data_IF_128899768138
#
_entry.id   IF_128899768138
#
_cell.length_a   1.000
_cell.length_b   1.000
_cell.length_c   1.000
_cell.angle_alpha   90.00
_cell.angle_beta   90.00
_cell.angle_gamma   90.00
#
_symmetry.space_group_name_H-M   'P 1'
#
loop_
_entity.id
_entity.type
_entity.pdbx_description
1 polymer ?
#
# COMPACT_ATOMS: atom_id res chain seq x y z
N UNK A 1 14.54 30.07 -22.74
CA UNK A 1 13.98 29.11 -22.28
C UNK A 1 12.58 29.10 -21.15
N UNK A 2 12.07 28.40 -21.76
CA UNK A 2 10.90 28.24 -20.62
C UNK A 2 11.38 27.26 -19.40
N UNK A 3 11.56 27.75 -18.36
CA UNK A 3 12.19 27.31 -17.06
C UNK A 3 10.93 27.02 -16.23
N UNK A 4 11.08 25.55 -15.77
CA UNK A 4 10.02 25.35 -14.07
C UNK A 4 11.30 25.18 -13.46
N UNK A 5 11.58 25.62 -12.32
CA UNK A 5 12.70 25.60 -11.51
C UNK A 5 11.85 24.74 -10.50
N UNK A 6 12.72 23.95 -9.79
CA UNK A 6 12.31 23.15 -8.58
C UNK A 6 11.63 24.05 -7.68
N UNK A 7 10.34 23.80 -7.52
CA UNK A 7 9.61 24.62 -6.61
C UNK A 7 8.64 25.43 -7.36
N UNK A 8 8.65 25.81 -8.28
CA UNK A 8 7.77 26.93 -8.87
C UNK A 8 6.52 26.64 -9.11
N UNK A 9 5.50 27.24 -9.01
CA UNK A 9 4.50 26.82 -9.32
C UNK A 9 3.90 26.59 -10.97
N UNK A 10 4.43 27.86 -11.38
CA UNK A 10 4.39 28.30 -12.73
C UNK A 10 5.72 28.40 -13.60
N UNK A 11 5.99 27.88 -15.21
CA UNK A 11 7.21 28.33 -15.80
C UNK A 11 7.45 29.51 -16.13
N UNK A 12 8.66 30.32 -16.11
CA UNK A 12 8.84 31.54 -16.38
C UNK A 12 9.82 31.73 -17.41
N UNK A 13 9.72 32.60 -18.33
CA UNK A 13 10.66 32.48 -19.29
C UNK A 13 11.80 33.12 -18.75
N UNK A 14 12.94 32.71 -18.76
CA UNK A 14 14.44 32.91 -18.13
C UNK A 14 15.71 32.88 -19.57
N UNK A 15 15.88 33.77 -19.55
CA UNK A 15 17.49 34.07 -20.53
C UNK A 15 18.29 33.30 -19.76
N UNK A 16 19.26 31.99 -20.12
CA UNK A 16 20.32 31.42 -19.67
C UNK A 16 21.08 31.56 -20.25
N UNK A 17 22.09 32.09 -20.44
CA UNK A 17 23.24 31.15 -21.21
C UNK A 17 24.17 30.11 -21.27
N UNK A 18 24.17 29.78 -22.37
CA UNK A 18 25.42 28.31 -22.36
C UNK A 18 26.55 28.39 -22.04
N UNK A 19 27.04 27.68 -20.83
CA UNK A 19 28.31 27.76 -20.40
C UNK A 19 29.32 26.42 -20.66
N UNK A 20 30.36 26.22 -20.75
CA UNK A 20 31.01 24.49 -20.98
C UNK A 20 32.04 24.75 -20.22
N UNK A 21 31.61 23.73 -18.71
CA UNK A 21 32.72 23.17 -18.04
C UNK A 21 33.36 21.99 -18.26
N UNK A 22 34.75 22.39 -17.98
CA UNK A 22 35.91 21.37 -18.24
C UNK A 22 36.02 20.26 -16.78
N UNK A 23 35.66 19.26 -16.85
CA UNK A 23 36.15 18.07 -15.42
C UNK A 23 36.82 17.03 -16.10
N UNK A 24 37.52 16.63 -15.29
CA UNK A 24 38.79 15.54 -15.43
C UNK A 24 38.19 14.20 -14.53
N UNK A 25 38.35 13.29 -15.11
CA UNK A 25 37.62 11.80 -14.36
C UNK A 25 39.36 11.53 -13.64
N UNK A 26 38.95 10.51 -12.70
CA UNK A 26 40.08 10.21 -11.68
C UNK A 26 41.24 9.41 -12.69
N UNK A 27 40.71 9.07 -13.87
CA UNK A 27 41.98 8.53 -14.68
C UNK A 27 42.86 9.68 -15.81
N UNK A 28 42.50 11.32 -15.06
CA UNK A 28 42.74 12.20 -15.55
C UNK A 28 42.04 12.46 -17.14
N UNK A 29 41.14 11.53 -17.91
CA UNK A 29 40.65 12.02 -18.81
C UNK A 29 39.57 13.21 -18.72
N UNK A 30 39.61 14.39 -19.76
CA UNK A 30 38.69 15.28 -19.64
C UNK A 30 37.34 15.09 -20.36
N UNK A 31 36.75 15.25 -19.87
CA UNK A 31 35.18 15.76 -19.94
C UNK A 31 34.52 17.02 -20.24
N UNK A 32 33.85 17.25 -21.31
CA UNK A 32 32.81 18.48 -21.51
C UNK A 32 31.69 18.67 -21.48
N UNK A 33 31.30 19.24 -20.52
CA UNK A 33 29.57 19.35 -19.53
C UNK A 33 29.25 20.83 -20.33
N UNK A 34 28.33 20.73 -20.95
CA UNK A 34 27.89 21.63 -21.19
C UNK A 34 26.19 22.23 -20.57
N UNK A 35 26.64 23.35 -20.11
CA UNK A 35 25.79 23.55 -18.82
C UNK A 35 24.76 24.97 -19.22
N UNK A 36 23.53 25.00 -18.55
CA UNK A 36 22.95 26.01 -18.25
C UNK A 36 22.97 27.11 -16.83
N UNK A 37 23.31 28.15 -17.68
CA UNK A 37 23.46 29.34 -15.97
C UNK A 37 22.33 29.77 -15.44
N UNK A 38 22.22 29.41 -14.17
CA UNK A 38 20.88 29.91 -13.55
C UNK A 38 21.00 29.99 -11.95
N UNK A 39 20.64 31.77 -11.38
CA UNK A 39 20.83 31.47 -10.93
C UNK A 39 20.55 30.99 -9.03
N UNK A 40 19.16 30.06 -8.90
CA UNK A 40 19.08 29.23 -8.19
C UNK A 40 18.41 27.54 -8.90
N UNK A 41 19.47 26.77 -8.49
CA UNK A 41 19.39 25.47 -9.64
C UNK A 41 18.08 24.26 -8.74
N UNK A 42 18.06 24.49 -7.16
CA UNK A 42 17.26 23.77 -6.44
C UNK A 42 17.85 24.48 -4.90
N UNK A 43 16.94 23.93 -3.84
CA UNK A 43 17.01 24.02 -2.77
C UNK A 43 18.14 23.29 -2.18
N UNK A 44 18.77 23.67 -1.11
CA UNK A 44 19.00 22.92 -0.35
C UNK A 44 18.82 21.18 -0.14
N UNK A 45 19.79 20.27 -0.50
CA UNK A 45 19.83 19.58 -0.18
C UNK A 45 20.59 19.04 1.51
N UNK A 46 19.99 17.81 2.18
CA UNK A 46 20.93 17.15 3.14
C UNK A 46 21.52 15.64 1.93
N UNK A 47 22.22 15.89 2.34
CA UNK A 47 23.87 14.81 1.75
C UNK A 47 22.93 13.84 2.64
N UNK A 48 22.80 12.54 2.06
CA UNK A 48 22.62 11.03 3.12
C UNK A 48 23.17 10.58 3.60
N UNK A 49 22.90 10.97 4.80
CA UNK A 49 23.27 9.84 5.91
C UNK A 49 24.04 8.60 5.94
N UNK A 50 24.97 8.28 5.62
CA UNK A 50 25.62 6.92 6.02
C UNK A 50 25.54 6.39 7.50
N UNK A 51 25.04 5.53 7.98
CA UNK A 51 25.14 4.78 9.16
C UNK A 51 26.73 4.33 9.36
N UNK A 52 27.75 4.37 10.40
CA UNK A 52 28.28 3.83 10.66
C UNK A 52 28.72 3.02 10.25
N UNK A 53 27.81 1.35 10.36
CA UNK A 53 28.17 0.02 9.50
C UNK A 53 28.69 0.57 8.17
N UNK A 54 27.79 1.36 7.11
CA UNK A 54 27.95 1.60 5.73
C UNK A 54 29.37 2.26 5.96
N UNK A 55 29.71 3.18 6.40
CA UNK A 55 31.04 4.18 6.66
C UNK A 55 31.92 2.91 6.52
N UNK A 56 32.02 2.22 7.92
CA UNK A 56 33.31 0.94 8.25
C UNK A 56 33.15 0.07 6.88
N UNK A 57 31.65 -0.33 6.29
CA UNK A 57 32.21 -1.12 5.25
C UNK A 57 33.09 -0.31 3.86
N UNK A 58 32.58 1.00 3.68
CA UNK A 58 33.56 1.81 2.95
C UNK A 58 34.99 2.05 2.96
N UNK A 59 35.11 2.16 4.51
CA UNK A 59 36.25 2.09 4.61
C UNK A 59 37.31 0.89 4.88
N UNK A 60 36.50 -0.30 4.90
CA UNK A 60 37.13 -1.78 4.81
C UNK A 60 37.53 -2.18 3.88
N UNK A 61 36.48 -1.36 2.39
CA UNK A 61 36.84 -1.96 1.23
C UNK A 61 37.32 -1.29 0.38
N UNK A 62 38.05 -0.27 0.93
CA UNK A 62 39.13 0.95 0.54
C UNK A 62 38.12 1.33 -0.95
N UNK A 63 37.10 1.87 -0.68
CA UNK A 63 36.15 2.34 -1.58
C UNK A 63 35.90 3.72 -1.50
N UNK A 64 36.46 4.42 -2.92
CA UNK A 64 36.73 6.12 -2.55
C UNK A 64 35.58 6.35 -2.88
N UNK A 65 35.29 7.57 -2.27
CA UNK A 65 33.89 8.32 -2.12
C UNK A 65 34.22 9.71 -2.45
N UNK A 66 33.07 10.44 -3.09
CA UNK A 66 33.75 12.35 -3.57
C UNK A 66 33.39 12.84 -2.19
N UNK A 67 32.31 12.09 -1.05
CA UNK A 67 31.92 13.09 -0.22
C UNK A 67 33.12 12.73 1.23
N UNK A 68 33.41 13.56 1.45
CA UNK A 68 34.14 14.00 2.75
C UNK A 68 32.93 14.32 3.93
N UNK A 69 32.51 12.95 4.80
CA UNK A 69 30.94 13.18 5.50
C UNK A 69 30.80 14.85 6.37
N UNK A 70 31.26 16.03 6.00
CA UNK A 70 31.32 17.29 6.78
C UNK A 70 30.24 17.38 7.47
N UNK A 71 28.92 17.11 6.99
CA UNK A 71 27.68 17.13 7.48
C UNK A 71 27.10 18.90 7.01
N UNK A 72 27.85 19.28 6.24
CA UNK A 72 27.57 20.73 5.36
C UNK A 72 26.32 21.00 4.13
N UNK A 73 25.36 21.30 4.66
CA UNK A 73 23.84 21.58 4.02
C UNK A 73 24.68 22.84 3.17
N UNK A 74 25.16 22.28 2.00
CA UNK A 74 25.51 23.09 0.59
C UNK A 74 24.46 23.11 -0.66
N UNK A 75 23.98 24.06 -1.17
CA UNK A 75 23.29 23.90 -2.67
C UNK A 75 24.00 23.10 -3.29
N UNK A 76 23.55 22.51 -4.68
CA UNK A 76 24.48 21.72 -5.37
C UNK A 76 24.30 22.98 -6.20
N UNK A 77 25.60 23.03 -6.67
CA UNK A 77 26.41 23.72 -7.41
C UNK A 77 25.89 23.71 -9.31
N UNK A 78 25.85 22.23 -9.55
CA UNK A 78 25.82 22.01 -10.65
C UNK A 78 24.43 20.45 -10.97
N UNK A 79 23.95 21.02 -11.56
CA UNK A 79 22.74 19.47 -11.42
C UNK A 79 22.70 18.66 -13.19
N UNK A 80 23.38 17.74 -13.11
CA UNK A 80 23.40 16.86 -14.50
C UNK A 80 22.31 16.27 -14.78
N UNK A 81 21.62 16.47 -16.03
CA UNK A 81 20.32 15.51 -16.48
C UNK A 81 20.79 14.38 -16.89
N UNK A 82 19.53 13.51 -17.05
CA UNK A 82 19.87 11.79 -17.62
C UNK A 82 20.20 12.07 -19.18
N UNK A 83 20.52 13.33 -19.86
CA UNK A 83 21.54 13.28 -20.86
C UNK A 83 22.59 13.12 -21.09
N UNK A 84 23.04 13.41 -19.95
CA UNK A 84 24.81 13.88 -19.85
C UNK A 84 25.50 13.13 -18.99
N UNK A 85 24.67 12.24 -17.65
CA UNK A 85 24.75 11.45 -16.68
C UNK A 85 25.77 10.10 -17.02
N UNK A 86 25.20 9.34 -18.29
CA UNK A 86 25.72 8.37 -18.26
C UNK A 86 26.72 8.44 -18.78
N UNK A 87 27.49 9.48 -19.52
CA UNK A 87 29.04 9.84 -19.41
C UNK A 87 29.74 9.53 -18.67
N UNK A 88 28.89 9.59 -17.57
CA UNK A 88 30.04 9.91 -16.12
C UNK A 88 30.23 7.86 -15.45
N UNK A 89 28.82 7.73 -16.20
CA UNK A 89 28.96 6.01 -15.03
C UNK A 89 29.65 5.08 -15.87
N UNK A 90 30.60 4.39 -14.41
CA UNK A 90 32.01 3.53 -14.94
C UNK A 90 30.96 2.29 -14.85
N UNK A 91 30.72 1.49 -16.23
CA UNK A 91 29.96 0.03 -16.17
C UNK A 91 30.98 -1.00 -15.71
N UNK A 92 32.18 -0.50 -15.89
CA UNK A 92 33.47 -1.65 -15.85
C UNK A 92 33.52 -1.55 -14.44
N UNK A 93 33.58 -1.00 -13.43
CA UNK A 93 33.69 -1.04 -12.18
C UNK A 93 32.49 -1.82 -11.43
N UNK A 94 32.92 -2.69 -10.28
CA UNK A 94 32.20 -3.26 -9.67
C UNK A 94 31.00 -2.60 -8.45
N UNK A 95 29.77 -2.69 -8.54
CA UNK A 95 28.46 -2.19 -7.85
C UNK A 95 28.79 -2.74 -6.77
N UNK A 96 28.34 -1.99 -5.31
CA UNK A 96 28.44 -2.34 -4.42
C UNK A 96 27.25 -2.11 -3.49
N UNK A 97 26.84 -3.07 -2.52
CA UNK A 97 25.49 -2.50 -1.71
C UNK A 97 26.19 -3.11 -0.36
N UNK A 98 26.04 -1.59 0.55
CA UNK A 98 26.20 -1.22 1.59
C UNK A 98 24.67 -1.98 2.33
N UNK A 99 25.58 -2.37 3.76
CA UNK A 99 24.78 -2.82 4.74
C UNK A 99 23.76 -2.08 4.76
N UNK A 100 23.08 -1.04 4.85
CA UNK A 100 21.68 -0.30 5.24
C UNK A 100 21.05 -0.87 3.72
N UNK A 101 21.57 -1.40 2.56
CA UNK A 101 20.79 -1.67 1.36
C UNK A 101 20.87 -0.67 0.33
N UNK A 102 21.46 0.20 0.69
CA UNK A 102 21.97 1.52 -0.08
C UNK A 102 22.62 0.99 -1.04
N UNK A 103 23.40 1.57 -2.50
CA UNK A 103 24.26 1.06 -3.34
C UNK A 103 24.97 2.01 -3.59
N UNK A 104 26.15 1.83 -3.90
CA UNK A 104 27.28 2.50 -4.54
C UNK A 104 27.48 2.00 -6.21
N UNK A 105 26.72 3.04 -6.70
CA UNK A 105 26.90 3.24 -8.15
C UNK A 105 28.42 3.73 -8.58
N UNK A 106 29.42 2.56 -9.33
CA UNK A 106 30.84 3.63 -9.90
C UNK A 106 30.49 4.49 -11.14
N UNK A 107 31.28 5.89 -10.24
CA UNK A 107 30.94 6.74 -11.78
C UNK A 107 32.37 7.08 -11.55
N UNK A 108 32.95 7.36 -13.24
CA UNK A 108 34.41 7.94 -13.26
C UNK A 108 34.86 9.17 -12.38
N UNK A 109 34.01 9.69 -11.86
CA UNK A 109 34.45 10.69 -10.64
C UNK A 109 34.52 10.27 -9.70
N UNK A 110 33.70 9.27 -8.82
CA UNK A 110 33.80 8.61 -7.96
C UNK A 110 32.95 7.55 -7.70
N UNK A 111 32.55 6.76 -6.42
CA UNK A 111 31.21 6.45 -6.08
C UNK A 111 30.19 7.40 -5.50
N UNK A 112 29.02 6.92 -6.32
CA UNK A 112 27.57 7.71 -6.18
C UNK A 112 27.08 6.61 -4.87
N UNK A 113 26.45 6.58 -4.02
CA UNK A 113 25.29 6.46 -3.31
C UNK A 113 23.93 7.14 -3.87
N UNK A 114 23.10 5.38 -4.02
CA UNK A 114 22.14 5.21 -4.78
C UNK A 114 20.95 4.53 -4.00
N UNK A 115 19.85 3.86 -3.91
CA UNK A 115 19.05 3.26 -3.73
C UNK A 115 18.20 2.55 -4.40
N UNK A 116 18.34 1.56 -4.36
CA UNK A 116 17.52 0.36 -5.16
C UNK A 116 16.64 -0.48 -4.36
N UNK A 117 15.45 -0.55 -5.30
CA UNK A 117 14.28 -1.32 -5.26
C UNK A 117 14.32 -2.72 -5.98
N UNK A 118 13.90 -4.15 -5.70
CA UNK A 118 13.76 -4.87 -6.37
C UNK A 118 13.94 -6.36 -5.33
N UNK A 119 12.42 -7.49 -5.25
CA UNK A 119 12.24 -8.45 -4.89
C UNK A 119 13.18 -10.10 -5.58
N UNK A 120 13.32 -11.21 -5.51
CA UNK A 120 13.56 -12.19 -5.76
C UNK A 120 13.16 -13.27 -4.08
N UNK A 121 12.81 -14.72 -4.02
CA UNK A 121 12.65 -15.03 -5.70
C UNK A 121 11.63 -16.13 -5.48
N UNK A 122 10.33 -16.64 -6.45
CA UNK A 122 11.03 -16.64 -7.82
C UNK A 122 10.05 -15.80 -8.71
N UNK A 123 11.05 -15.39 -9.82
CA UNK A 123 10.24 -14.25 -10.92
C UNK A 123 9.32 -13.94 -10.67
N UNK A 124 10.14 -12.09 -10.88
CA UNK A 124 9.20 -10.89 -10.71
C UNK A 124 8.51 -9.90 -9.41
N UNK A 125 10.58 -9.80 -9.20
CA UNK A 125 10.95 -8.01 -8.66
C UNK A 125 10.25 -6.74 -9.10
N UNK A 126 8.78 -6.27 -8.43
CA UNK A 126 9.02 -4.80 -7.84
C UNK A 126 8.86 -4.36 -7.05
N UNK A 127 9.43 -3.23 -7.00
CA UNK A 127 9.47 -2.42 -5.85
C UNK A 127 10.37 -1.30 -6.62
N UNK A 128 10.20 -0.13 -6.49
CA UNK A 128 10.72 1.19 -7.47
C UNK A 128 11.04 2.16 -6.38
N UNK A 129 12.26 3.12 -6.11
CA UNK A 129 12.11 4.31 -5.48
C UNK A 129 13.71 5.13 -6.03
N UNK A 130 14.07 5.13 -7.82
CA UNK A 130 14.13 6.27 -7.37
C UNK A 130 13.71 7.29 -9.21
N UNK A 131 13.18 8.34 -9.12
CA UNK A 131 12.44 8.54 -10.08
C UNK A 131 13.22 9.22 -10.90
N UNK A 132 12.79 9.64 -12.90
CA UNK A 132 13.47 10.03 -13.84
C UNK A 132 11.93 10.36 -14.51
N UNK A 133 11.87 12.12 -14.36
CA UNK A 133 10.61 12.34 -15.25
C UNK A 133 11.06 12.91 -16.68
N UNK A 134 10.57 12.30 -16.91
CA UNK A 134 10.55 12.32 -18.91
C UNK A 134 8.84 13.71 -19.11
N UNK A 135 9.09 14.97 -19.83
CA UNK A 135 7.81 15.38 -20.27
C UNK A 135 7.92 16.07 -20.92
N UNK A 136 8.02 15.98 -22.67
CA UNK A 136 6.39 15.74 -23.07
C UNK A 136 6.05 17.25 -24.04
N UNK A 137 5.26 16.97 -24.95
CA UNK A 137 4.72 18.59 -25.65
C UNK A 137 3.36 17.41 -25.78
N UNK A 138 2.22 18.46 -25.75
CA UNK A 138 0.98 18.38 -26.07
C UNK A 138 0.45 17.88 -26.90
N UNK A 139 0.61 16.96 -28.26
CA UNK A 139 -0.13 16.05 -28.95
C UNK A 139 0.67 14.72 -28.67
N UNK A 140 1.08 14.40 -27.72
CA UNK A 140 1.42 12.79 -26.95
C UNK A 140 0.64 12.75 -25.97
N UNK A 141 -0.57 13.61 -25.33
CA UNK A 141 -1.60 13.85 -23.86
C UNK A 141 -2.92 12.62 -24.66
N UNK A 142 -3.28 12.77 -26.06
CA UNK A 142 -4.17 12.28 -26.79
C UNK A 142 -3.63 10.56 -26.72
N UNK A 143 -2.48 10.21 -27.73
CA UNK A 143 -1.70 9.18 -27.83
C UNK A 143 -1.49 8.45 -26.51
N UNK A 144 -0.65 8.83 -25.43
CA UNK A 144 -1.19 7.92 -23.87
C UNK A 144 -1.77 7.91 -23.33
N UNK A 145 -3.18 8.95 -23.38
CA UNK A 145 -4.27 8.72 -22.57
C UNK A 145 -4.57 7.32 -23.44
N UNK A 146 -4.28 7.47 -25.24
CA UNK A 146 -5.30 6.03 -25.65
C UNK A 146 -4.33 4.96 -25.18
N UNK A 147 -2.81 5.57 -25.03
CA UNK A 147 -1.99 4.16 -24.96
C UNK A 147 -2.11 3.52 -23.66
N UNK A 148 -2.43 4.37 -22.55
CA UNK A 148 -2.41 4.20 -21.32
C UNK A 148 -3.87 3.25 -21.34
N UNK A 149 -4.68 4.17 -21.74
CA UNK A 149 -6.09 3.30 -21.83
C UNK A 149 -6.16 2.25 -22.78
N UNK A 150 -5.28 1.58 -23.85
CA UNK A 150 -5.04 0.38 -24.57
C UNK A 150 -4.14 -0.56 -23.62
N UNK A 151 -3.14 -0.03 -22.51
CA UNK A 151 -2.03 -0.47 -21.35
C UNK A 151 -2.81 -0.91 -20.52
N UNK A 152 -3.81 -0.19 -20.16
CA UNK A 152 -4.47 -0.65 -18.84
C UNK A 152 -5.39 -1.85 -19.25
N UNK A 153 -6.42 -1.62 -20.43
CA UNK A 153 -6.83 -2.42 -20.52
C UNK A 153 -5.66 -3.83 -21.40
N UNK A 154 -4.88 -3.82 -21.67
CA UNK A 154 -4.31 -4.83 -21.83
C UNK A 154 -3.04 -5.31 -20.72
N UNK A 155 -3.68 -4.93 -19.24
CA UNK A 155 -3.29 -5.00 -17.97
C UNK A 155 -4.42 -6.10 -17.66
N UNK A 156 -5.58 -5.42 -18.36
CA UNK A 156 -6.80 -6.41 -18.18
C UNK A 156 -7.10 -7.50 -19.09
N UNK A 157 -6.06 -7.32 -20.54
CA UNK A 157 -6.11 -8.24 -21.07
C UNK A 157 -4.47 -9.26 -21.57
N UNK A 158 -4.14 -9.04 -20.16
CA UNK A 158 -3.11 -10.85 -20.13
C UNK A 158 -3.96 -12.01 -19.96
N UNK A 159 -4.34 -12.34 -20.97
CA UNK A 159 -4.52 -13.82 -21.33
C UNK A 159 -4.27 -14.73 -20.01
N UNK A 160 -5.01 -14.78 -19.10
CA UNK A 160 -5.14 -15.41 -18.33
C UNK A 160 -5.95 -16.46 -18.27
N UNK A 161 -6.22 -17.21 -19.63
CA UNK A 161 -6.75 -18.40 -19.88
C UNK A 161 -8.17 -18.43 -19.61
N UNK A 162 -8.80 -19.44 -19.49
CA UNK A 162 -10.17 -19.66 -18.89
C UNK A 162 -10.14 -19.31 -17.60
N UNK A 163 -9.45 -18.94 -16.39
CA UNK A 163 -9.45 -19.16 -15.62
C UNK A 163 -10.04 -17.54 -14.69
N UNK A 164 -9.50 -16.44 -15.29
CA UNK A 164 -9.92 -15.46 -15.43
C UNK A 164 -10.98 -15.05 -15.82
N UNK A 165 -11.70 -15.35 -16.78
CA UNK A 165 -13.01 -15.82 -17.20
C UNK A 165 -14.28 -16.36 -16.35
N UNK A 166 -13.73 -17.65 -15.39
CA UNK A 166 -14.43 -18.60 -14.93
C UNK A 166 -14.46 -17.96 -13.54
N UNK A 167 -13.41 -17.39 -13.12
CA UNK A 167 -13.78 -16.18 -12.00
C UNK A 167 -14.29 -15.02 -12.20
N UNK A 168 -14.46 -14.41 -13.31
CA UNK A 168 -15.11 -13.10 -13.54
C UNK A 168 -16.54 -13.35 -13.31
N UNK A 169 -16.85 -14.84 -14.67
CA UNK A 169 -18.24 -15.61 -14.12
C UNK A 169 -19.02 -15.36 -12.74
N UNK A 170 -18.42 -16.10 -12.23
CA UNK A 170 -18.51 -16.73 -10.78
C UNK A 170 -18.45 -14.83 -9.85
N UNK A 171 -17.92 -14.38 -10.40
CA UNK A 171 -17.69 -12.87 -9.52
C UNK A 171 -19.31 -12.47 -9.84
N UNK A 172 -19.29 -12.46 -11.29
CA UNK A 172 -20.61 -11.60 -12.01
C UNK A 172 -21.99 -12.17 -11.03
N UNK A 173 -22.36 -13.90 -11.03
CA UNK A 173 -23.42 -14.61 -10.54
C UNK A 173 -23.74 -14.62 -8.72
N UNK A 174 -22.20 -13.97 -7.67
CA UNK A 174 -21.99 -13.43 -6.49
C UNK A 174 -22.94 -12.16 -6.62
N UNK A 175 -22.69 -11.35 -7.39
CA UNK A 175 -23.13 -10.18 -7.61
C UNK A 175 -24.36 -9.87 -7.68
N UNK A 176 -25.16 -10.52 -8.70
CA UNK A 176 -26.15 -10.60 -9.21
C UNK A 176 -27.03 -11.05 -7.99
N UNK A 177 -26.67 -12.15 -7.40
CA UNK A 177 -27.27 -12.97 -5.55
C UNK A 177 -27.41 -12.29 -4.53
N UNK A 178 -26.15 -11.38 -5.04
CA UNK A 178 -25.72 -10.13 -3.65
C UNK A 178 -27.32 -8.94 -3.59
N UNK A 179 -26.94 -8.45 -4.63
CA UNK A 179 -28.11 -7.33 -5.22
C UNK A 179 -29.53 -7.62 -5.21
N UNK A 180 -29.35 -9.30 -5.68
CA UNK A 180 -30.76 -9.51 -5.37
C UNK A 180 -31.46 -10.09 -4.29
N UNK A 181 -30.70 -10.38 -3.04
CA UNK A 181 -30.51 -10.61 -1.68
C UNK A 181 -30.64 -9.05 -0.97
N UNK A 182 -30.32 -7.97 -1.64
CA UNK A 182 -30.76 -6.84 -0.45
C UNK A 182 -32.40 -6.48 -0.44
N UNK A 183 -32.25 -6.57 0.72
CA UNK A 183 -33.74 -5.92 1.23
C UNK A 183 -33.83 -5.14 2.53
N UNK A 184 -34.48 -3.71 2.03
CA UNK A 184 -34.80 -2.59 2.86
C UNK A 184 -35.44 -2.96 3.78
N UNK A 185 -35.57 -2.92 4.78
CA UNK A 185 -36.66 -3.18 5.90
C UNK A 185 -36.38 -1.82 7.04
N UNK A 186 -37.79 -1.73 7.13
CA UNK A 186 -38.38 -0.19 8.15
C UNK A 186 -37.43 -0.63 9.44
N UNK A 187 -36.45 0.80 9.49
CA UNK A 187 -35.50 0.85 10.53
C UNK A 187 -34.29 0.25 10.28
N UNK A 188 -34.27 -0.07 9.59
CA UNK A 188 -32.53 -0.96 9.68
C UNK A 188 -32.48 -0.58 7.96
N UNK A 189 -31.12 0.48 7.82
CA UNK A 189 -31.38 0.99 6.15
C UNK A 189 -31.08 -0.05 5.30
N UNK A 190 -30.26 -1.24 5.28
CA UNK A 190 -30.32 -2.78 4.38
C UNK A 190 -30.04 -3.92 5.17
N UNK A 191 -30.94 -5.02 4.64
CA UNK A 191 -30.02 -6.18 5.29
C UNK A 191 -29.83 -6.99 3.86
N UNK A 192 -28.61 -8.35 3.63
CA UNK A 192 -28.46 -8.75 2.61
C UNK A 192 -27.52 -9.92 3.33
N UNK A 193 -28.14 -10.97 2.14
CA UNK A 193 -27.52 -12.64 2.81
C UNK A 193 -25.98 -12.98 2.39
N UNK A 194 -25.52 -13.40 3.06
CA UNK A 194 -23.96 -13.85 3.07
C UNK A 194 -23.96 -14.40 1.52
N UNK A 195 -22.72 -14.37 0.87
CA UNK A 195 -23.44 -15.38 -0.57
C UNK A 195 -22.64 -16.99 -0.15
N UNK A 196 -23.12 -17.17 0.65
CA UNK A 196 -22.71 -19.02 0.09
C UNK A 196 -22.16 -19.41 -0.60
N UNK A 197 -21.36 -20.47 -1.20
CA UNK A 197 -20.44 -20.99 -2.07
C UNK A 197 -21.67 -22.32 -2.13
N UNK A 198 -22.43 -22.61 -3.24
CA UNK A 198 -23.39 -23.63 -3.47
C UNK A 198 -22.47 -25.05 -3.22
N UNK A 199 -21.21 -25.18 -3.28
CA UNK A 199 -20.59 -26.53 -3.40
C UNK A 199 -19.42 -26.09 -2.34
N UNK A 200 -19.87 -26.71 -1.15
CA UNK A 200 -18.85 -26.52 0.13
C UNK A 200 -19.23 -27.77 1.10
N UNK A 201 -18.43 -28.20 1.93
CA UNK A 201 -18.50 -28.83 3.27
C UNK A 201 -19.30 -28.41 3.92
N UNK A 202 -19.97 -29.97 4.91
CA UNK A 202 -20.98 -28.92 5.83
C UNK A 202 -20.50 -27.62 6.90
N UNK A 203 -20.46 -26.48 7.07
CA UNK A 203 -19.78 -26.02 8.33
C UNK A 203 -20.64 -26.69 9.69
N UNK A 204 -19.80 -26.68 10.24
CA UNK A 204 -19.88 -27.68 11.24
C UNK A 204 -20.47 -26.84 12.64
N UNK A 205 -20.87 -27.14 13.60
CA UNK A 205 -21.00 -26.03 14.78
C UNK A 205 -19.45 -26.11 15.41
N UNK A 206 -18.91 -24.68 15.77
CA UNK A 206 -17.66 -24.86 16.48
C UNK A 206 -17.87 -24.18 17.72
N UNK A 207 -19.21 -24.33 18.56
CA UNK A 207 -19.53 -23.68 19.77
C UNK A 207 -18.93 -23.92 20.72
N UNK A 208 -18.34 -24.90 21.27
CA UNK A 208 -17.29 -25.34 22.58
C UNK A 208 -15.80 -24.75 21.90
N UNK A 209 -15.28 -24.64 20.75
CA UNK A 209 -13.86 -23.75 20.18
C UNK A 209 -14.10 -22.37 20.54
N UNK A 210 -15.35 -21.85 20.46
CA UNK A 210 -15.62 -20.52 20.58
C UNK A 210 -15.71 -20.03 22.00
N UNK A 211 -16.35 -21.20 22.94
CA UNK A 211 -16.54 -20.76 24.19
C UNK A 211 -15.04 -20.94 24.81
N UNK A 212 -14.18 -22.00 24.51
CA UNK A 212 -12.76 -22.50 25.00
C UNK A 212 -12.02 -20.94 24.55
N UNK A 213 -12.18 -20.55 24.12
CA UNK A 213 -11.60 -19.26 23.65
C UNK A 213 -11.77 -17.74 24.41
N UNK A 214 -12.95 -17.99 24.49
CA UNK A 214 -13.89 -16.76 25.80
C UNK A 214 -13.88 -17.47 27.06
N UNK A 215 -13.18 -18.04 27.29
CA UNK A 215 -12.90 -18.33 28.32
C UNK A 215 -11.58 -18.11 29.07
N UNK A 216 -10.57 -18.65 27.81
CA UNK A 216 -9.29 -18.20 27.69
C UNK A 216 -9.10 -17.00 28.01
N UNK A 217 -9.61 -15.95 27.37
CA UNK A 217 -9.79 -14.07 27.58
C UNK A 217 -10.30 -13.70 28.71
N UNK A 218 -11.32 -14.27 29.42
CA UNK A 218 -11.85 -14.22 30.64
C UNK A 218 -10.78 -14.57 31.61
N UNK A 219 -9.90 -15.62 31.43
CA UNK A 219 -8.86 -15.96 32.42
C UNK A 219 -8.09 -14.88 32.38
N UNK A 220 -7.55 -14.60 30.91
CA UNK A 220 -6.18 -13.93 30.69
C UNK A 220 -6.24 -12.70 31.48
N UNK A 221 -7.72 -11.72 31.06
CA UNK A 221 -7.64 -10.65 31.84
C UNK A 221 -8.41 -10.58 32.82
N UNK A 222 -8.77 -11.43 33.99
CA UNK A 222 -9.25 -11.35 35.08
C UNK A 222 -8.83 -10.72 36.17
N UNK A 223 -7.84 -10.10 35.89
CA UNK A 223 -7.24 -8.80 36.96
C UNK A 223 -6.94 -7.44 36.17
N UNK A 224 -7.49 -7.53 34.77
CA UNK A 224 -7.97 -6.65 34.31
C UNK A 224 -9.53 -5.56 33.96
N UNK A 225 -10.00 -5.45 35.65
CA UNK A 225 -11.28 -4.93 35.77
C UNK A 225 -11.53 -3.57 34.94
N UNK A 226 -10.97 -3.11 34.23
CA UNK A 226 -11.38 -1.91 33.00
C UNK A 226 -11.13 -2.62 31.70
N UNK A 227 -10.37 -3.79 31.79
CA UNK A 227 -10.60 -4.10 30.53
C UNK A 227 -11.68 -4.79 30.04
N UNK A 228 -11.58 -5.86 30.79
CA UNK A 228 -13.29 -6.42 30.87
C UNK A 228 -14.16 -5.58 31.09
N UNK A 229 -14.53 -4.75 31.27
CA UNK A 229 -15.60 -3.41 31.58
C UNK A 229 -15.85 -2.83 29.80
N UNK A 230 -14.47 -2.58 29.65
CA UNK A 230 -14.55 -1.79 28.09
C UNK A 230 -15.27 -2.78 27.19
N UNK A 231 -14.80 -4.05 27.12
CA UNK A 231 -15.14 -5.44 26.66
C UNK A 231 -16.32 -5.73 26.67
N UNK A 232 -17.12 -5.75 27.89
CA UNK A 232 -18.99 -5.42 28.10
C UNK A 232 -19.44 -4.54 27.27
N UNK A 233 -18.85 -3.18 27.73
CA UNK A 233 -19.58 -2.03 27.14
C UNK A 233 -19.66 -2.13 25.52
N UNK A 234 -18.46 -2.88 25.14
CA UNK A 234 -18.96 -2.35 23.04
C UNK A 234 -20.07 -3.54 23.18
N UNK A 235 -20.12 -4.51 23.62
CA UNK A 235 -21.31 -5.51 23.64
C UNK A 235 -22.45 -5.29 24.07
N UNK A 236 -22.60 -4.35 24.92
CA UNK A 236 -23.77 -3.21 24.72
C UNK A 236 -24.35 -2.56 24.27
N UNK A 237 -23.29 -1.84 23.99
CA UNK A 237 -23.72 -0.67 22.95
C UNK A 237 -23.75 -1.38 21.18
N UNK A 238 -23.32 -2.43 21.10
CA UNK A 238 -23.94 -3.20 19.78
C UNK A 238 -25.44 -3.88 19.78
N UNK A 239 -25.98 -4.06 21.05
CA UNK A 239 -27.29 -4.45 21.58
C UNK A 239 -28.55 -3.45 21.68
N UNK A 240 -28.07 -2.22 21.97
CA UNK A 240 -28.55 -0.97 22.05
C UNK A 240 -29.12 -0.34 20.82
N UNK A 241 -28.18 -0.17 20.65
CA UNK A 241 -27.95 -0.18 18.73
C UNK A 241 -28.80 -1.17 17.43
N UNK A 242 -29.05 -1.74 17.90
CA UNK A 242 -29.64 -2.96 17.54
C UNK A 242 -29.11 -3.61 16.19
N UNK A 243 -27.83 -3.52 16.71
CA UNK A 243 -26.27 -4.33 15.45
C UNK A 243 -26.35 -5.67 16.22
N UNK A 244 -26.50 -6.32 16.93
CA UNK A 244 -26.61 -7.34 17.54
C UNK A 244 -27.75 -7.80 18.05
N UNK A 245 -28.42 -9.08 18.33
CA UNK A 245 -29.52 -9.69 19.05
C UNK A 245 -29.26 -10.98 19.68
N UNK A 246 -29.63 -10.94 21.23
CA UNK A 246 -29.90 -12.42 21.71
C UNK A 246 -30.57 -13.68 20.65
N UNK A 247 -29.81 -14.23 20.24
CA UNK A 247 -30.51 -15.28 20.20
C UNK A 247 -30.66 -16.79 20.91
N UNK A 248 -32.28 -16.82 21.07
CA UNK A 248 -32.70 -17.93 21.17
C UNK A 248 -32.28 -19.30 20.91
N UNK A 249 -31.73 -20.07 22.08
CA UNK A 249 -31.26 -21.26 22.27
C UNK A 249 -32.27 -22.44 22.21
N UNK A 250 -33.49 -22.40 22.47
CA UNK A 250 -34.81 -22.68 22.74
C UNK A 250 -35.33 -23.32 21.57
N UNK A 251 -35.79 -22.11 20.45
CA UNK A 251 -36.61 -22.35 19.23
C UNK A 251 -34.94 -23.29 18.28
N UNK A 252 -35.41 -24.09 18.00
CA UNK A 252 -35.05 -25.48 16.83
C UNK A 252 -35.39 -24.79 15.32
N UNK A 253 -35.66 -23.51 15.04
CA UNK A 253 -35.75 -23.45 14.11
C UNK A 253 -34.17 -22.72 13.06
N UNK A 254 -33.26 -23.53 13.86
CA UNK A 254 -32.30 -23.15 13.36
C UNK A 254 -31.40 -24.56 12.83
N UNK A 255 -32.35 -24.98 11.62
CA UNK A 255 -32.25 -26.31 11.46
C UNK A 255 -31.29 -26.44 10.28
N UNK A 256 -30.61 -25.41 9.85
CA UNK A 256 -29.66 -25.50 8.10
C UNK A 256 -28.24 -24.91 8.41
N UNK A 257 -27.28 -24.13 9.39
CA UNK A 257 -26.44 -23.81 9.57
C UNK A 257 -25.61 -22.73 11.24
N UNK A 258 -25.13 -23.41 12.07
CA UNK A 258 -25.05 -22.37 13.00
C UNK A 258 -23.57 -22.32 12.67
N UNK A 259 -22.94 -21.12 13.32
CA UNK A 259 -21.44 -21.36 13.60
C UNK A 259 -20.91 -19.85 14.27
N UNK A 260 -20.28 -20.30 15.29
CA UNK A 260 -19.78 -18.99 16.43
C UNK A 260 -18.96 -18.40 15.68
N UNK A 261 -18.45 -17.39 16.02
CA UNK A 261 -17.06 -16.29 15.62
C UNK A 261 -16.55 -15.60 17.36
N UNK A 262 -15.27 -16.67 17.40
CA UNK A 262 -14.67 -16.32 18.73
C UNK A 262 -14.19 -15.07 18.31
N UNK A 263 -13.84 -14.06 19.26
CA UNK A 263 -13.71 -12.97 19.28
C UNK A 263 -12.56 -12.25 20.72
N UNK A 264 -11.55 -11.26 20.22
CA UNK A 264 -10.87 -10.82 21.67
C UNK A 264 -10.59 -9.84 21.64
N UNK A 265 -10.46 -8.75 22.38
CA UNK A 265 -10.30 -7.44 22.79
C UNK A 265 -8.67 -7.07 21.89
N UNK A 266 -8.26 -6.35 20.84
CA UNK A 266 -7.65 -5.52 20.30
C UNK A 266 -7.22 -4.46 20.89
N UNK A 267 -5.69 -4.17 21.31
CA UNK A 267 -5.39 -2.74 22.73
C UNK A 267 -4.44 -2.03 21.76
N UNK A 268 -4.47 -0.31 21.87
CA UNK A 268 -3.19 -0.13 20.52
C UNK A 268 -3.37 1.16 21.35
N UNK A 269 -1.78 0.56 22.27
CA UNK A 269 -0.72 1.43 23.58
C UNK A 269 -0.82 2.99 23.11
N UNK A 270 -0.15 3.11 21.59
CA UNK A 270 0.57 4.54 21.16
C UNK A 270 -0.71 5.62 20.82
N UNK A 271 -1.78 5.68 21.26
CA UNK A 271 -2.55 7.22 20.64
C UNK A 271 -3.60 7.52 21.99
N UNK A 272 -3.24 9.17 22.37
CA UNK A 272 -3.79 9.26 23.02
C UNK A 272 -5.02 9.28 23.36
N UNK A 273 -6.17 8.81 22.53
CA UNK A 273 -7.45 7.84 22.58
C UNK A 273 -7.05 6.70 22.30
N UNK A 274 -7.06 5.79 23.28
CA UNK A 274 -6.67 4.20 23.16
C UNK A 274 -8.01 3.48 22.76
N UNK A 275 -7.89 3.20 20.99
CA UNK A 275 -8.98 2.57 20.30
C UNK A 275 -9.37 1.17 20.36
N UNK A 276 -9.98 0.70 21.78
CA UNK A 276 -10.26 -0.29 22.58
C UNK A 276 -11.18 -0.86 21.08
N UNK A 277 -10.64 -2.43 20.63
CA UNK A 277 -11.77 -3.31 19.51
C UNK A 277 -11.75 -4.37 19.89
N UNK A 278 -13.15 -4.96 19.47
CA UNK A 278 -13.32 -6.54 19.57
C UNK A 278 -13.31 -6.77 18.08
N UNK A 279 -12.33 -7.67 18.15
CA UNK A 279 -11.83 -8.52 16.54
C UNK A 279 -12.87 -9.99 16.57
N UNK A 280 -13.53 -10.14 15.28
CA UNK A 280 -13.90 -11.33 15.58
C UNK A 280 -12.93 -12.52 14.40
N UNK A 281 -13.03 -13.15 14.60
CA UNK A 281 -12.17 -14.33 14.06
C UNK A 281 -13.22 -15.71 13.38
N UNK A 282 -13.41 -15.49 11.76
CA UNK A 282 -14.11 -15.83 10.71
C UNK A 282 -13.59 -16.90 10.52
N UNK A 283 -12.15 -17.10 10.46
CA UNK A 283 -11.08 -18.42 10.12
C UNK A 283 -11.02 -19.48 11.30
N UNK A 284 -11.97 -19.44 12.62
CA UNK A 284 -11.59 -20.23 13.53
C UNK A 284 -12.39 -21.59 12.95
N UNK A 285 -11.95 -22.62 12.74
CA UNK A 285 -12.31 -24.09 12.71
C UNK A 285 -11.58 -25.12 13.31
N UNK A 286 -12.28 -26.52 13.38
CA UNK A 286 -11.70 -27.63 13.74
C UNK A 286 -10.66 -28.30 12.58
N UNK A 287 -10.16 -28.82 12.67
CA UNK A 287 -8.87 -29.74 12.04
C UNK A 287 -9.94 -30.44 11.10
N UNK A 288 -9.19 -30.48 9.77
CA UNK A 288 -10.23 -30.73 8.58
C UNK A 288 -11.41 -30.49 8.44
N UNK A 289 -12.14 -29.49 8.71
CA UNK A 289 -13.15 -28.64 8.69
C UNK A 289 -13.09 -27.42 7.97
N UNK A 290 -14.20 -26.76 7.56
CA UNK A 290 -14.14 -25.67 6.54
C UNK A 290 -14.13 -24.41 7.73
N UNK A 291 -14.04 -23.03 7.54
CA UNK A 291 -14.25 -22.30 8.16
C UNK A 291 -15.07 -20.90 7.72
N UNK A 292 -15.98 -20.21 7.99
CA UNK A 292 -17.17 -19.16 7.82
C UNK A 292 -16.56 -18.51 6.46
N UNK A 293 -15.10 -18.06 6.82
CA UNK A 293 -14.35 -17.54 5.31
C UNK A 293 -14.27 -18.74 4.15
N UNK A 294 -14.09 -19.96 4.44
CA UNK A 294 -14.03 -20.90 3.15
C UNK A 294 -15.68 -21.22 2.39
N UNK A 295 -16.36 -20.75 3.15
CA UNK A 295 -18.04 -21.05 2.77
C UNK A 295 -18.13 -19.94 2.20
N UNK A 296 -18.38 -18.92 2.45
CA UNK A 296 -18.57 -17.57 1.75
C UNK A 296 -17.88 -17.41 0.41
N UNK A 297 -18.13 -16.64 -0.59
CA UNK A 297 -17.74 -16.11 -1.53
C UNK A 297 -17.01 -14.95 -1.32
N UNK A 298 -15.88 -14.33 -1.43
CA UNK A 298 -15.08 -13.18 -1.47
C UNK A 298 -15.53 -12.00 -2.47
N UNK A 299 -16.54 -12.24 -3.57
CA UNK A 299 -16.73 -11.63 -4.15
C UNK A 299 -15.84 -11.07 -4.93
N UNK A 300 -16.11 -9.76 -5.82
CA UNK A 300 -15.47 -9.14 -6.55
C UNK A 300 -15.05 -8.06 -5.90
N UNK A 301 -13.41 -7.37 -6.16
CA UNK A 301 -13.06 -6.17 -5.50
C UNK A 301 -13.51 -5.20 -5.85
N UNK A 302 -14.22 -4.44 -5.44
CA UNK A 302 -14.81 -3.13 -5.62
C UNK A 302 -13.84 -2.04 -5.02
N UNK A 303 -12.93 -2.09 -4.49
CA UNK A 303 -11.85 -1.28 -4.16
C UNK A 303 -11.69 -0.43 -5.73
N UNK A 304 -11.64 0.80 -5.84
CA UNK A 304 -11.05 1.55 -6.61
C UNK A 304 -9.65 1.38 -6.65
N UNK A 305 -9.15 1.54 -7.77
CA UNK A 305 -7.46 1.33 -8.21
C UNK A 305 -6.90 2.57 -7.51
N UNK A 306 -5.69 1.85 -7.09
CA UNK A 306 -5.12 3.10 -5.52
C UNK A 306 -4.40 4.08 -6.53
N UNK A 307 -3.92 4.26 -7.68
CA UNK A 307 -3.56 4.81 -8.43
C UNK A 307 -4.39 5.96 -9.17
N UNK A 308 -5.84 5.17 -9.30
CA UNK A 308 -6.57 5.91 -9.58
C UNK A 308 -7.47 6.81 -8.74
N UNK A 309 -7.59 6.79 -7.27
CA UNK A 309 -7.58 7.59 -6.01
C UNK A 309 -6.49 8.23 -6.42
N UNK A 310 -5.30 8.37 -6.13
CA UNK A 310 -4.31 9.02 -6.48
C UNK A 310 -3.73 10.23 -7.31
N UNK A 311 -4.35 10.09 -8.42
CA UNK A 311 -4.44 10.54 -9.81
C UNK A 311 -5.89 11.98 -9.18
N UNK A 312 -7.01 11.34 -8.89
CA UNK A 312 -7.71 12.13 -8.93
C UNK A 312 -7.75 13.17 -7.87
N UNK A 313 -7.09 12.55 -6.99
CA UNK A 313 -6.25 13.57 -5.79
C UNK A 313 -5.68 14.78 -5.93
N UNK A 314 -4.80 14.39 -6.99
CA UNK A 314 -3.82 15.67 -7.48
C UNK A 314 -4.40 16.70 -8.74
N UNK A 315 -5.89 15.89 -9.35
CA UNK A 315 -6.54 16.85 -9.97
C UNK A 315 -7.52 17.98 -9.55
N UNK A 316 -7.68 17.71 -8.49
CA UNK A 316 -8.59 18.59 -7.57
C UNK A 316 -7.89 20.11 -6.85
N UNK A 317 -8.09 20.96 -7.00
CA UNK A 317 -7.66 21.97 -6.21
C UNK A 317 -7.40 22.13 -4.84
N UNK A 318 -8.48 21.66 -4.19
CA UNK A 318 -9.50 21.59 -3.01
C UNK A 318 -9.42 19.92 -2.54
N UNK A 319 -9.48 19.39 -1.32
CA UNK A 319 -9.81 17.81 -1.19
C UNK A 319 -10.21 18.16 0.47
N UNK A 320 -11.44 17.48 0.15
CA UNK A 320 -12.20 17.13 2.14
C UNK A 320 -11.65 16.01 2.32
N UNK A 321 -11.30 15.29 3.35
CA UNK A 321 -10.99 14.44 4.13
C UNK A 321 -12.06 14.36 5.29
N UNK A 322 -12.73 13.23 5.34
CA UNK A 322 -13.82 13.33 6.49
C UNK A 322 -13.75 11.54 6.48
N UNK A 323 -13.22 10.80 8.30
CA UNK A 323 -13.85 9.70 9.15
C UNK A 323 -15.13 9.23 8.83
N UNK A 324 -15.46 8.16 8.45
CA UNK A 324 -16.25 7.62 9.25
C UNK A 324 -16.70 6.93 10.00
N UNK A 325 -16.97 7.54 11.19
CA UNK A 325 -17.25 6.28 11.98
C UNK A 325 -18.30 5.32 11.89
N UNK A 326 -18.01 3.90 12.12
CA UNK A 326 -18.43 2.64 12.11
C UNK A 326 -19.27 2.65 10.68
N UNK A 327 -18.44 2.79 10.11
CA UNK A 327 -19.18 2.59 8.50
C UNK A 327 -19.79 1.15 8.42
N UNK A 328 -18.91 0.25 8.75
CA UNK A 328 -19.02 -1.28 8.78
C UNK A 328 -20.75 -1.81 9.39
N UNK A 329 -20.53 -0.81 10.70
CA UNK A 329 -21.88 -1.55 11.26
C UNK A 329 -23.42 -0.91 11.06
N UNK A 330 -22.94 -0.02 9.79
CA UNK A 330 -24.61 0.50 9.54
C UNK A 330 -25.07 -0.36 8.90
N UNK A 331 -24.50 -1.64 8.47
CA UNK A 331 -25.30 -2.54 7.10
C UNK A 331 -25.28 -4.24 8.13
N UNK A 332 -26.03 -4.85 8.24
CA UNK A 332 -26.46 -5.30 8.82
C UNK A 332 -26.39 -7.06 7.92
N UNK A 333 -25.84 -8.20 8.20
CA UNK A 333 -26.08 -9.33 7.52
C UNK A 333 -27.40 -9.86 7.77
N UNK A 334 -27.99 -10.43 7.20
CA UNK A 334 -29.52 -11.27 6.92
C UNK A 334 -29.68 -12.33 7.93
N UNK A 335 -30.21 -12.48 8.70
CA UNK A 335 -30.69 -13.64 9.21
C UNK A 335 -31.24 -15.08 8.09
N UNK A 336 -30.74 -16.25 8.26
CA UNK A 336 -31.47 -17.47 7.27
C UNK A 336 -32.53 -17.90 7.81
N UNK A 337 -33.49 -17.75 6.88
CA UNK A 337 -34.69 -18.33 7.72
C UNK A 337 -34.39 -20.29 7.21
#
# INVERSE_FOLDING_TARGET
>A
MNVRTFGAERPAKTQSTTTYLQAWDADGVQHQLRLYTQDNLTKNFSEAKLDEEDLQFIRRNHIQTSTQHTGIISPPQILIGCDQLWSFINFEAPQFTLPSGLILIPTRLSYMVSRQRFLRNSQYKKLLNSSVHTRESSEDFDQWELHWRKESHEMENEYTGPEKEEKANINAKVLEEFNRSIEKRENIAYFVRLPLKKEHEPLPDNRALAYHRLRSILRKYENETKLLQQYHEVFQDQLKKNIREEVDESHDSFTKMRHYLPHQPVITPEKDNTKFRVVFDASAHYKNSPSLNDVVHQGPTVLPKLYGILLRFRTGQYVLLSDVEKAFLQRLPCQQP
#
